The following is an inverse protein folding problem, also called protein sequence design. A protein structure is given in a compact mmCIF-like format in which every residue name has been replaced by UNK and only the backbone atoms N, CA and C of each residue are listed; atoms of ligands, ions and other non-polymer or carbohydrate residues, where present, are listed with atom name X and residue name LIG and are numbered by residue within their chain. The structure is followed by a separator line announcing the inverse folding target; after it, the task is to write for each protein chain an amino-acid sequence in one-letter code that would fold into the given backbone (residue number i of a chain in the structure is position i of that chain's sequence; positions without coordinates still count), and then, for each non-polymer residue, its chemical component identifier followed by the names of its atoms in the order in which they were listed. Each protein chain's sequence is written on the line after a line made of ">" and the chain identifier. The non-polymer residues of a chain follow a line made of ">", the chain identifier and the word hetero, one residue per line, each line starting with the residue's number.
data_IF_341414464024
#
_entry.id   IF_341414464024
#
_cell.length_a   1.000
_cell.length_b   1.000
_cell.length_c   1.000
_cell.angle_alpha   90.00
_cell.angle_beta   90.00
_cell.angle_gamma   90.00
#
_symmetry.space_group_name_H-M   'P 1'
#
loop_
_entity.id
_entity.type
_entity.pdbx_description
1 polymer ?
#
# COMPACT_ATOMS: atom_id res chain seq x y z
N UNK A 1 18.88 16.22 -15.37
CA UNK A 1 17.43 15.47 -15.72
C UNK A 1 17.36 16.08 -17.32
N UNK A 2 17.70 14.46 -17.45
CA UNK A 2 17.47 14.00 -18.69
C UNK A 2 15.66 14.50 -19.51
N UNK A 3 15.44 15.00 -20.70
CA UNK A 3 13.71 14.44 -21.03
C UNK A 3 13.09 13.59 -21.13
N UNK A 4 14.00 12.42 -20.45
CA UNK A 4 13.38 11.10 -20.12
C UNK A 4 12.61 11.02 -18.85
N UNK A 5 13.46 11.62 -18.15
CA UNK A 5 13.38 11.78 -16.48
C UNK A 5 11.79 12.32 -16.29
N UNK A 6 11.51 13.56 -16.78
CA UNK A 6 10.55 14.58 -16.82
C UNK A 6 9.35 13.48 -17.49
N UNK A 7 9.52 12.78 -18.77
CA UNK A 7 7.88 12.33 -19.17
C UNK A 7 7.88 10.53 -18.03
N UNK A 8 8.56 10.11 -17.93
CA UNK A 8 8.45 9.22 -16.70
C UNK A 8 8.17 9.24 -15.82
N UNK A 9 8.39 10.64 -14.62
CA UNK A 9 7.89 11.44 -13.41
C UNK A 9 6.15 11.63 -13.83
N UNK A 10 5.84 12.18 -15.14
CA UNK A 10 4.70 12.62 -15.23
C UNK A 10 3.93 11.62 -15.54
N UNK A 11 4.35 10.58 -15.83
CA UNK A 11 3.47 8.94 -16.23
C UNK A 11 2.93 8.72 -14.84
N UNK A 12 4.09 8.37 -14.21
CA UNK A 12 3.90 8.25 -12.69
C UNK A 12 2.48 9.26 -11.99
N UNK A 13 2.84 10.20 -11.86
CA UNK A 13 1.93 11.35 -11.39
C UNK A 13 0.62 10.76 -11.56
N UNK A 14 0.18 11.06 -13.30
CA UNK A 14 -0.71 10.46 -13.76
C UNK A 14 -1.83 9.47 -13.35
N UNK A 15 -0.70 8.50 -13.24
CA UNK A 15 -1.21 6.98 -13.06
C UNK A 15 -1.81 7.25 -11.08
N UNK A 16 -0.93 7.74 -10.41
CA UNK A 16 -1.05 7.84 -9.00
C UNK A 16 -2.01 8.13 -8.60
N UNK A 17 -2.35 9.78 -9.82
CA UNK A 17 -4.05 10.55 -9.68
C UNK A 17 -5.03 9.51 -9.81
N UNK A 18 -4.70 8.77 -11.13
CA UNK A 18 -5.84 8.33 -11.33
C UNK A 18 -6.19 6.97 -10.17
N UNK A 19 -5.31 6.35 -9.65
CA UNK A 19 -5.66 5.31 -8.62
C UNK A 19 -6.20 6.26 -7.63
N UNK A 20 -5.47 6.97 -7.11
CA UNK A 20 -6.30 7.55 -5.99
C UNK A 20 -7.83 8.17 -5.90
N UNK A 21 -8.23 8.38 -7.01
CA UNK A 21 -9.14 8.89 -7.62
C UNK A 21 -10.71 7.36 -7.19
N UNK A 22 -9.93 6.59 -8.08
CA UNK A 22 -10.51 5.24 -7.76
C UNK A 22 -10.80 5.10 -6.14
N UNK A 23 -9.98 5.24 -5.68
CA UNK A 23 -9.76 4.90 -4.24
C UNK A 23 -10.96 5.51 -3.70
N UNK A 24 -10.79 6.94 -3.95
CA UNK A 24 -11.71 7.61 -3.05
C UNK A 24 -13.14 7.79 -3.76
N UNK A 25 -13.67 6.66 -4.37
CA UNK A 25 -15.06 6.61 -4.79
C UNK A 25 -15.78 5.85 -3.95
N UNK A 26 -17.40 6.89 -3.67
CA UNK A 26 -18.48 6.81 -2.76
C UNK A 26 -18.86 5.14 -2.63
N UNK A 27 -18.82 4.53 -4.18
CA UNK A 27 -19.30 3.34 -4.44
C UNK A 27 -18.32 2.88 -4.00
N UNK A 28 -16.91 2.76 -3.86
CA UNK A 28 -15.67 2.01 -3.31
C UNK A 28 -16.28 1.41 -1.81
N UNK A 29 -16.18 3.34 -1.05
CA UNK A 29 -16.35 2.95 0.65
C UNK A 29 -17.92 1.91 1.06
N UNK A 30 -19.00 2.69 0.50
CA UNK A 30 -20.20 1.96 0.90
C UNK A 30 -19.51 0.49 0.43
N UNK A 31 -19.47 -0.22 -0.97
CA UNK A 31 -18.86 -1.94 -0.82
C UNK A 31 -17.42 -1.98 0.49
N UNK A 32 -16.88 -1.40 0.97
CA UNK A 32 -16.09 -2.02 1.81
C UNK A 32 -16.48 -2.34 3.34
N UNK A 33 -17.89 -1.27 3.37
CA UNK A 33 -18.66 -1.31 4.26
C UNK A 33 -19.96 -3.06 4.56
N UNK A 34 -20.32 -2.57 3.51
CA UNK A 34 -21.06 -3.99 3.10
C UNK A 34 -20.51 -5.24 3.09
N UNK A 35 -19.31 -4.92 2.59
CA UNK A 35 -18.51 -6.42 2.68
C UNK A 35 -17.87 -6.20 3.96
N UNK A 36 -17.21 -5.78 4.56
CA UNK A 36 -16.64 -5.92 6.43
C UNK A 36 -17.17 -6.91 7.39
N UNK A 37 -19.50 -6.15 7.14
CA UNK A 37 -20.20 -6.88 7.75
C UNK A 37 -20.44 -7.91 7.17
N UNK A 38 -20.49 -8.41 6.16
CA UNK A 38 -20.94 -9.89 5.43
C UNK A 38 -20.02 -10.34 5.86
N UNK A 39 -18.64 -10.22 6.39
CA UNK A 39 -17.93 -10.88 6.26
C UNK A 39 -17.59 -11.05 8.20
N UNK A 40 -18.52 -10.56 9.10
CA UNK A 40 -18.88 -10.62 10.67
C UNK A 40 -18.96 -11.76 10.81
N UNK A 41 -19.03 -12.46 11.53
CA UNK A 41 -19.81 -13.50 12.53
C UNK A 41 -20.94 -12.78 12.72
N UNK A 42 -21.21 -11.95 13.38
CA UNK A 42 -22.76 -11.57 13.51
C UNK A 42 -23.62 -11.56 12.29
N UNK A 43 -23.06 -11.13 11.19
CA UNK A 43 -24.21 -11.53 10.13
C UNK A 43 -24.68 -12.67 9.74
N UNK A 44 -23.43 -14.46 10.14
CA UNK A 44 -23.98 -15.53 9.80
C UNK A 44 -25.32 -15.62 11.35
N UNK A 45 -25.06 -15.22 12.67
CA UNK A 45 -26.19 -15.27 13.54
C UNK A 45 -27.68 -14.34 13.03
N UNK A 46 -27.22 -13.97 12.60
CA UNK A 46 -28.78 -12.97 11.75
C UNK A 46 -29.09 -14.32 10.97
N UNK A 47 -28.56 -14.57 9.81
CA UNK A 47 -29.08 -15.65 8.78
C UNK A 47 -29.74 -16.52 9.52
N UNK A 48 -29.10 -17.15 10.46
CA UNK A 48 -29.76 -18.33 11.04
C UNK A 48 -30.86 -18.10 11.98
N UNK A 49 -31.00 -16.99 12.69
CA UNK A 49 -31.83 -16.60 12.89
C UNK A 49 -33.32 -16.27 12.54
N UNK A 50 -32.91 -15.48 11.62
CA UNK A 50 -33.58 -14.94 10.14
C UNK A 50 -34.12 -16.56 9.57
N UNK A 51 -33.70 -17.66 9.20
CA UNK A 51 -33.82 -18.54 8.07
C UNK A 51 -34.71 -19.63 9.47
N UNK A 52 -33.76 -19.75 10.69
CA UNK A 52 -35.01 -20.25 11.32
C UNK A 52 -36.02 -19.82 11.99
N UNK A 53 -36.70 -18.83 11.67
CA UNK A 53 -37.70 -17.98 12.02
C UNK A 53 -38.71 -18.19 10.82
N UNK A 54 -38.01 -17.86 9.99
CA UNK A 54 -38.75 -18.32 8.34
C UNK A 54 -39.79 -19.27 8.12
N UNK A 55 -38.60 -20.43 8.67
CA UNK A 55 -39.06 -22.06 8.61
C UNK A 55 -39.97 -21.86 10.10
N UNK A 56 -39.79 -21.59 10.43
CA UNK A 56 -41.05 -21.95 12.05
C UNK A 56 -42.28 -21.10 11.88
N UNK A 57 -42.44 -20.03 10.77
CA UNK A 57 -43.58 -19.17 10.51
C UNK A 57 -44.38 -20.19 9.31
N UNK A 58 -43.68 -20.55 8.76
CA UNK A 58 -43.77 -21.45 7.54
C UNK A 58 -44.49 -22.84 7.28
N UNK A 59 -44.22 -23.51 8.88
CA UNK A 59 -44.52 -24.58 9.44
C UNK A 59 -45.53 -24.41 10.57
N UNK A 60 -45.79 -23.63 10.19
CA UNK A 60 -47.78 -23.67 11.02
C UNK A 60 -47.55 -23.73 12.46
N UNK A 61 -46.25 -23.10 12.85
CA UNK A 61 -45.96 -23.31 14.38
C UNK A 61 -46.83 -22.02 15.74
N UNK A 62 -47.04 -20.82 14.31
CA UNK A 62 -47.85 -19.68 14.69
C UNK A 62 -49.47 -19.77 14.48
N UNK A 63 -49.85 -20.75 13.67
CA UNK A 63 -51.43 -20.94 13.66
C UNK A 63 -51.74 -20.62 15.23
N UNK A 64 -52.95 -19.56 15.15
CA UNK A 64 -53.85 -18.72 14.37
C UNK A 64 -53.17 -17.79 13.60
N UNK A 65 -52.23 -16.85 14.15
CA UNK A 65 -51.60 -15.83 14.17
C UNK A 65 -51.26 -15.39 12.40
N UNK A 66 -50.28 -16.62 11.78
CA UNK A 66 -50.01 -16.29 10.44
C UNK A 66 -50.24 -17.56 9.93
N UNK A 67 -50.77 -17.07 8.73
CA UNK A 67 -50.76 -18.06 7.87
C UNK A 67 -49.60 -18.42 6.94
N UNK A 68 -49.17 -20.22 6.69
CA UNK A 68 -47.89 -20.39 5.86
C UNK A 68 -47.75 -19.64 4.44
N UNK A 69 -47.61 -18.88 4.01
CA UNK A 69 -47.30 -17.82 3.30
C UNK A 69 -46.39 -18.26 1.63
N UNK A 70 -45.61 -19.49 2.45
CA UNK A 70 -44.15 -19.71 1.67
C UNK A 70 -44.11 -21.32 1.84
N UNK A 71 -45.09 -22.36 1.21
CA UNK A 71 -44.38 -23.67 1.54
C UNK A 71 -43.56 -24.16 1.14
N UNK A 72 -43.14 -25.32 1.80
CA UNK A 72 -42.10 -26.31 1.32
C UNK A 72 -42.54 -26.30 -0.44
N UNK A 73 -41.37 -26.21 -1.17
CA UNK A 73 -39.95 -26.21 -0.63
C UNK A 73 -39.06 -24.53 -0.42
N UNK A 74 -40.22 -23.75 -0.01
CA UNK A 74 -39.34 -22.21 0.31
C UNK A 74 -39.22 -21.58 -0.92
N UNK A 75 -40.02 -21.27 -1.91
CA UNK A 75 -39.86 -20.77 -3.29
C UNK A 75 -39.25 -19.42 -3.12
N UNK A 76 -40.03 -18.59 -2.05
CA UNK A 76 -40.22 -17.16 -1.63
C UNK A 76 -38.62 -16.43 -0.85
N UNK A 77 -38.12 -17.45 -0.30
CA UNK A 77 -36.95 -17.71 0.52
C UNK A 77 -35.35 -17.48 -0.37
N UNK A 78 -36.08 -18.99 -0.99
CA UNK A 78 -35.05 -19.06 -2.13
C UNK A 78 -34.55 -18.30 -3.01
N UNK A 79 -35.42 -17.97 -3.45
CA UNK A 79 -35.35 -16.63 -4.31
C UNK A 79 -34.40 -15.24 -4.17
N UNK A 80 -34.88 -15.12 -3.04
CA UNK A 80 -34.50 -13.85 -1.92
C UNK A 80 -33.33 -13.79 -1.83
N UNK A 81 -32.76 -15.19 -1.16
CA UNK A 81 -31.58 -15.61 -0.93
C UNK A 81 -30.60 -15.91 -1.89
N UNK A 82 -30.67 -15.83 -3.23
CA UNK A 82 -30.21 -16.22 -4.25
C UNK A 82 -29.94 -14.53 -5.14
N UNK A 83 -30.90 -13.59 -4.78
CA UNK A 83 -30.62 -12.41 -5.28
C UNK A 83 -29.48 -11.36 -4.32
N UNK A 84 -29.82 -11.73 -3.15
CA UNK A 84 -28.98 -11.32 -1.88
C UNK A 84 -27.49 -11.99 -1.92
N UNK A 85 -27.19 -13.43 -2.47
CA UNK A 85 -25.93 -13.96 -2.95
C UNK A 85 -25.18 -12.74 -4.19
N UNK A 86 -26.09 -12.43 -5.49
CA UNK A 86 -25.86 -12.11 -6.34
C UNK A 86 -25.25 -10.77 -6.04
N UNK A 87 -25.50 -9.53 -5.29
CA UNK A 87 -25.60 -8.67 -4.35
C UNK A 87 -24.34 -8.63 -3.61
N UNK A 88 -24.11 -9.86 -2.75
CA UNK A 88 -22.87 -9.60 -1.61
C UNK A 88 -21.80 -10.01 -3.04
N UNK A 89 -21.59 -11.22 -3.71
CA UNK A 89 -20.67 -11.27 -4.31
C UNK A 89 -20.26 -9.54 -5.65
N UNK A 90 -21.40 -9.18 -6.07
CA UNK A 90 -20.86 -7.91 -6.80
C UNK A 90 -19.99 -7.25 -5.78
N UNK A 91 -20.71 -6.75 -4.81
CA UNK A 91 -19.74 -5.71 -3.88
C UNK A 91 -18.55 -6.58 -2.88
N UNK A 92 -18.36 -7.65 -2.81
CA UNK A 92 -17.35 -8.57 -2.31
C UNK A 92 -15.94 -8.27 -3.87
N UNK A 93 -16.54 -8.17 -5.07
CA UNK A 93 -15.60 -7.70 -6.15
C UNK A 93 -15.54 -6.25 -6.50
N UNK A 94 -15.90 -5.56 -6.00
CA UNK A 94 -15.87 -4.19 -6.11
C UNK A 94 -14.70 -3.60 -4.96
N UNK A 95 -14.77 -4.22 -3.65
CA UNK A 95 -14.07 -4.44 -2.40
C UNK A 95 -12.35 -4.94 -2.96
N UNK A 96 -12.63 -6.48 -3.56
CA UNK A 96 -11.48 -6.79 -4.07
C UNK A 96 -10.43 -5.52 -5.62
N UNK A 97 -11.08 -5.24 -6.24
CA UNK A 97 -10.89 -4.56 -7.28
C UNK A 97 -10.49 -3.55 -6.62
N UNK A 98 -10.74 -2.90 -5.61
CA UNK A 98 -10.18 -1.60 -4.73
C UNK A 98 -8.87 -1.85 -3.84
N UNK A 99 -8.97 -3.36 -3.08
CA UNK A 99 -7.79 -3.61 -2.37
C UNK A 99 -6.69 -4.00 -3.28
N UNK A 100 -7.42 -4.33 -4.63
CA UNK A 100 -6.17 -4.50 -5.83
C UNK A 100 -5.15 -2.85 -6.54
N UNK A 101 -6.46 -2.23 -6.36
CA UNK A 101 -5.77 -0.74 -6.23
C UNK A 101 -5.07 -0.18 -5.20
N UNK A 102 -5.38 -0.66 -4.17
CA UNK A 102 -4.48 -0.28 -3.05
C UNK A 102 -3.61 -0.77 -2.99
N UNK A 103 -3.01 -1.95 -3.62
CA UNK A 103 -1.67 -3.19 -3.40
C UNK A 103 -1.27 -2.31 -4.65
N UNK A 104 -1.35 -1.92 -5.51
CA UNK A 104 -0.43 -1.07 -7.01
C UNK A 104 -0.25 0.13 -6.07
N UNK A 105 -1.10 0.83 -5.50
CA UNK A 105 -0.64 2.07 -4.90
C UNK A 105 0.55 1.83 -3.99
N UNK A 106 0.57 0.97 -3.14
CA UNK A 106 1.65 1.09 -2.15
C UNK A 106 2.95 0.76 -2.65
N UNK A 107 2.71 -0.39 -3.78
CA UNK A 107 3.82 -1.04 -4.77
C UNK A 107 4.65 0.34 -5.71
N UNK A 108 4.23 1.41 -5.93
CA UNK A 108 4.53 2.28 -6.43
C UNK A 108 5.01 2.95 -5.92
N UNK A 109 4.62 3.42 -4.27
CA UNK A 109 5.25 3.74 -2.86
C UNK A 109 6.62 3.49 -2.53
N UNK A 110 6.30 1.91 -2.54
CA UNK A 110 7.86 1.62 -2.15
C UNK A 110 8.91 1.65 -3.41
N UNK A 111 8.28 1.81 -4.43
CA UNK A 111 9.38 1.44 -5.42
C UNK A 111 10.46 2.88 -5.54
N UNK A 112 9.20 3.89 -5.25
CA UNK A 112 9.79 4.87 -5.48
C UNK A 112 10.95 5.70 -4.11
N UNK A 113 10.72 5.10 -2.48
CA UNK A 113 11.30 5.22 -1.80
C UNK A 113 12.34 4.33 -1.78
N UNK A 114 12.62 3.22 -2.27
CA UNK A 114 13.64 2.32 -3.21
C UNK A 114 14.66 3.44 -3.50
N UNK A 115 14.18 4.22 -5.02
CA UNK A 115 15.10 4.96 -6.19
C UNK A 115 15.64 6.02 -4.84
N UNK A 116 14.87 6.52 -4.42
CA UNK A 116 15.15 7.65 -3.47
C UNK A 116 16.40 7.35 -2.17
N UNK A 117 16.09 6.00 -1.94
CA UNK A 117 17.43 5.51 -0.93
C UNK A 117 18.52 5.26 -2.20
N UNK A 118 18.75 4.48 -2.96
CA UNK A 118 19.64 4.47 -4.23
C UNK A 118 20.37 5.50 -4.42
N UNK A 119 19.79 6.66 -4.88
CA UNK A 119 20.37 7.77 -4.90
C UNK A 119 20.90 8.94 -3.77
N UNK A 120 20.48 8.47 -2.64
CA UNK A 120 21.13 8.86 -1.59
C UNK A 120 22.48 8.12 -0.69
N UNK A 121 22.49 6.89 -1.71
CA UNK A 121 23.51 6.39 -1.35
C UNK A 121 24.63 6.35 -2.39
N UNK A 122 24.60 6.71 -3.76
CA UNK A 122 25.05 7.47 -5.08
C UNK A 122 25.63 8.94 -3.98
N UNK A 123 25.01 9.67 -4.05
CA UNK A 123 25.60 10.86 -3.09
C UNK A 123 26.77 10.98 -2.18
N UNK A 124 26.21 9.87 -1.50
CA UNK A 124 27.64 8.98 -0.13
C UNK A 124 28.26 8.67 -0.79
N UNK A 125 28.30 7.78 -1.47
CA UNK A 125 29.73 7.37 -1.95
C UNK A 125 30.04 8.34 -2.82
N UNK A 126 29.67 9.10 -3.68
CA UNK A 126 30.65 10.42 -4.36
C UNK A 126 30.78 11.24 -2.95
N UNK A 127 30.60 11.60 -2.23
CA UNK A 127 31.39 12.53 -1.05
C UNK A 127 32.29 12.27 -0.55
N UNK A 128 32.26 10.46 0.10
CA UNK A 128 33.74 9.79 0.34
C UNK A 128 34.08 9.83 -0.54
N UNK A 129 34.33 9.49 -1.78
CA UNK A 129 35.70 9.42 -2.97
C UNK A 129 36.05 11.05 -2.43
N UNK A 130 35.24 12.30 -3.34
CA UNK A 130 35.75 13.84 -2.64
C UNK A 130 36.45 13.85 -1.16
N UNK A 131 35.88 13.41 -0.18
CA UNK A 131 37.07 13.17 0.81
C UNK A 131 38.19 12.32 0.59
N UNK A 132 38.35 11.42 0.47
CA UNK A 132 39.42 10.71 -0.06
C UNK A 132 40.44 11.28 -0.81
N UNK A 133 40.10 12.19 -2.00
CA UNK A 133 40.48 12.79 -3.14
C UNK A 133 41.08 14.14 -1.91
N UNK A 134 40.49 15.00 -1.47
CA UNK A 134 40.74 15.54 -0.34
C UNK A 134 42.03 15.37 0.67
N UNK A 135 41.94 14.47 1.50
CA UNK A 135 42.94 13.78 2.38
C UNK A 135 44.27 13.35 1.45
N UNK A 136 44.12 12.76 0.58
CA UNK A 136 45.19 12.39 -0.53
C UNK A 136 46.14 13.59 -0.70
N UNK A 137 45.37 14.49 -1.05
CA UNK A 137 45.73 15.67 -1.68
C UNK A 137 46.96 16.57 -0.61
N UNK A 138 46.13 16.65 0.98
CA UNK A 138 46.81 17.24 1.90
C UNK A 138 48.06 16.13 2.60
N UNK A 139 47.66 15.08 2.63
CA UNK A 139 48.57 13.68 2.90
C UNK A 139 50.47 14.17 2.36
N UNK A 140 50.11 14.38 0.82
CA UNK A 140 50.83 14.89 -0.06
C UNK A 140 51.32 15.88 0.76
N UNK A 141 50.99 17.27 0.52
CA UNK A 141 51.57 18.47 0.61
C UNK A 141 52.00 18.65 2.17
N UNK A 142 51.81 17.99 3.05
CA UNK A 142 52.14 17.35 4.41
C UNK A 142 53.47 16.85 4.21
N UNK A 143 53.83 15.54 3.24
CA UNK A 143 55.01 15.18 3.19
C UNK A 143 55.84 15.82 2.16
N UNK A 144 55.64 16.33 1.36
CA UNK A 144 56.35 17.35 0.56
C UNK A 144 56.94 18.89 1.42
N UNK A 145 56.27 19.32 2.15
CA UNK A 145 56.50 20.42 3.12
C UNK A 145 57.29 19.45 4.30
N UNK A 146 57.46 18.37 4.79
CA UNK A 146 58.19 18.22 5.74
C UNK A 146 59.68 17.74 5.22
N UNK A 147 60.04 17.13 3.56
CA UNK A 147 61.19 17.36 2.71
C UNK A 147 61.95 18.80 2.90
N UNK A 148 61.13 19.88 2.55
CA UNK A 148 61.67 21.30 2.43
C UNK A 148 62.12 22.29 3.74
N UNK A 149 61.91 21.42 4.76
CA UNK A 149 62.14 21.97 6.33
C UNK A 149 63.31 21.76 6.92
N UNK A 150 63.81 20.93 6.15
CA UNK A 150 65.48 20.68 6.39
C UNK A 150 66.54 21.51 5.76
N UNK A 151 67.62 22.38 6.04
CA UNK A 151 68.21 22.86 6.73
C UNK A 151 68.35 23.68 7.80
N UNK A 152 69.05 23.37 9.03
CA UNK A 152 69.55 24.52 9.70
C UNK A 152 70.48 23.59 10.52
N UNK A 153 71.96 24.54 9.74
CA UNK A 153 73.45 23.98 10.41
C UNK A 153 73.34 24.55 11.55
N UNK A 154 73.90 24.09 12.51
CA UNK A 154 74.22 24.66 13.74
C UNK A 154 75.74 25.29 13.49
N UNK A 155 75.58 26.55 13.96
CA UNK A 155 77.19 27.43 13.08
C UNK A 155 78.32 26.65 14.43
N UNK A 156 79.02 26.04 13.30
CA UNK A 156 80.55 25.70 14.38
C UNK A 156 81.16 26.73 14.84
N UNK A 157 81.43 26.55 16.47
CA UNK A 157 81.75 27.17 17.65
C UNK A 157 83.13 26.95 16.71
N UNK A 158 84.01 27.78 16.12
CA UNK A 158 85.59 27.51 16.04
C UNK A 158 86.05 27.76 17.25
N UNK A 159 86.90 26.73 17.61
CA UNK A 159 88.16 26.72 18.59
C UNK A 159 89.37 25.89 18.21
#
# INVERSE_FOLDING_TARGET
>A
MSPLDKQTEAHIQKQQRSIRKRIHSVEGTLAEWITGFSGSMNFVYFHVVWFSLWISINQGWLEPYLQPFDPFPYGLLTMLVSLEAIFLSTFILIAQNRQELLEEYRELEEEKEEQEQEEEVEDIQQDLDQIKAAIKLISEKVVNMEKTSHPHPTPKTEK
#
